data_IF_145982236993
#
_entry.id   IF_145982236993
#
_cell.length_a   1.000
_cell.length_b   1.000
_cell.length_c   1.000
_cell.angle_alpha   90.00
_cell.angle_beta   90.00
_cell.angle_gamma   90.00
#
_symmetry.space_group_name_H-M   'P 1'
#
loop_
_entity.id
_entity.type
_entity.pdbx_description
1 polymer ?
#
# COMPACT_ATOMS: atom_id res chain seq x y z
N UNK A 1 -8.12 -24.13 -16.91
CA UNK A 1 -7.61 -22.80 -16.20
C UNK A 1 -6.29 -23.16 -16.72
N UNK A 2 -5.31 -22.23 -17.69
CA UNK A 2 -4.10 -22.27 -18.22
C UNK A 2 -3.36 -20.85 -17.13
N UNK A 3 -2.05 -21.62 -16.79
CA UNK A 3 -0.89 -21.16 -15.93
C UNK A 3 0.07 -20.50 -16.93
N UNK A 4 0.13 -19.22 -17.14
CA UNK A 4 1.50 -18.46 -18.07
C UNK A 4 2.58 -18.28 -17.27
N UNK A 5 3.80 -18.65 -17.99
CA UNK A 5 5.08 -18.28 -17.62
C UNK A 5 5.76 -16.99 -17.53
N UNK A 6 6.53 -16.38 -16.82
CA UNK A 6 6.67 -15.01 -17.01
C UNK A 6 7.19 -15.01 -18.62
N UNK A 7 7.00 -13.97 -19.00
CA UNK A 7 7.11 -13.91 -20.66
C UNK A 7 6.23 -14.47 -21.57
N UNK A 8 5.44 -15.37 -21.10
CA UNK A 8 4.37 -16.32 -22.09
C UNK A 8 3.00 -15.09 -22.04
N UNK A 9 2.51 -15.27 -23.57
CA UNK A 9 1.23 -14.90 -23.52
C UNK A 9 -0.02 -16.39 -24.25
N UNK A 10 -1.11 -15.84 -24.25
CA UNK A 10 -1.92 -16.37 -23.89
C UNK A 10 -3.05 -15.84 -24.71
N UNK A 11 -4.20 -16.30 -25.88
CA UNK A 11 -5.57 -15.84 -26.02
C UNK A 11 -6.82 -15.78 -24.84
N UNK A 12 -6.81 -14.83 -24.55
CA UNK A 12 -7.93 -14.67 -23.38
C UNK A 12 -9.39 -14.74 -24.16
N UNK A 13 -9.70 -14.10 -24.71
CA UNK A 13 -11.20 -13.91 -25.36
C UNK A 13 -11.22 -12.85 -26.82
N UNK A 14 -12.25 -12.91 -27.23
CA UNK A 14 -12.41 -12.16 -28.44
C UNK A 14 -13.37 -10.18 -27.57
N UNK A 15 -14.30 -10.73 -27.29
CA UNK A 15 -15.11 -9.74 -27.01
C UNK A 15 -15.46 -10.21 -25.45
N UNK A 16 -16.80 -9.47 -25.21
CA UNK A 16 -16.86 -9.12 -23.63
C UNK A 16 -16.33 -8.75 -22.43
N UNK A 17 -17.14 -9.35 -21.27
CA UNK A 17 -16.30 -9.47 -19.87
C UNK A 17 -15.19 -9.95 -19.86
N UNK A 18 -14.04 -9.06 -19.17
CA UNK A 18 -13.35 -9.78 -18.22
C UNK A 18 -13.21 -9.14 -16.92
N UNK A 19 -13.06 -10.13 -16.32
CA UNK A 19 -12.34 -10.06 -14.72
C UNK A 19 -10.72 -10.59 -14.76
N UNK A 20 -10.22 -9.06 -14.02
CA UNK A 20 -8.68 -9.01 -13.90
C UNK A 20 -9.01 -9.17 -12.05
N UNK A 21 -8.35 -10.37 -11.74
CA UNK A 21 -7.98 -10.30 -9.98
C UNK A 21 -6.55 -10.12 -9.69
N UNK A 22 -6.03 -9.47 -9.11
CA UNK A 22 -4.62 -9.29 -8.30
C UNK A 22 -4.55 -9.76 -6.75
N UNK A 23 -4.07 -10.86 -6.16
CA UNK A 23 -4.31 -11.22 -5.32
C UNK A 23 -2.66 -11.29 -4.73
N UNK A 24 -2.36 -10.70 -3.53
CA UNK A 24 -0.72 -10.90 -2.85
C UNK A 24 -0.67 -11.35 -1.14
N UNK A 25 0.34 -11.47 -0.51
CA UNK A 25 0.45 -11.76 1.03
C UNK A 25 1.46 -10.47 1.39
N UNK A 26 1.21 -9.66 2.35
CA UNK A 26 2.44 -8.90 2.58
C UNK A 26 1.92 -8.10 4.33
N UNK A 27 1.81 -9.21 4.86
CA UNK A 27 1.24 -9.00 6.04
C UNK A 27 0.85 -7.64 6.96
N UNK A 28 2.25 -6.32 6.82
CA UNK A 28 2.03 -5.05 7.13
C UNK A 28 2.17 -4.15 5.82
N UNK A 29 2.18 -4.66 4.76
CA UNK A 29 2.60 -3.58 3.92
C UNK A 29 1.21 -3.53 2.88
N UNK A 30 0.87 -2.42 2.33
CA UNK A 30 -0.53 -1.98 1.56
C UNK A 30 0.01 -1.76 0.16
N UNK A 31 -0.81 -2.37 -0.63
CA UNK A 31 -0.42 -2.53 -1.81
C UNK A 31 -1.59 -1.80 -2.78
N UNK A 32 -1.27 -0.59 -3.98
CA UNK A 32 -2.06 -0.04 -4.80
C UNK A 32 -2.14 -0.80 -5.88
N UNK A 33 -2.83 -1.45 -5.97
CA UNK A 33 -3.04 -1.82 -7.63
C UNK A 33 -3.64 -0.81 -8.41
N UNK A 34 -3.37 -0.97 -9.74
CA UNK A 34 -3.37 -0.09 -10.38
C UNK A 34 -3.75 -0.53 -12.16
N UNK A 35 -4.17 0.09 -13.06
CA UNK A 35 -4.45 -0.07 -14.28
C UNK A 35 -4.27 0.72 -15.58
N UNK A 36 -3.24 0.47 -16.44
CA UNK A 36 -3.18 1.97 -17.14
C UNK A 36 -3.83 1.60 -18.67
N UNK A 37 -4.69 1.73 -18.96
CA UNK A 37 -4.85 1.71 -20.41
C UNK A 37 -4.36 2.45 -21.44
N UNK A 38 -3.63 2.29 -22.45
CA UNK A 38 -2.79 2.61 -23.25
C UNK A 38 -3.30 2.16 -24.81
N UNK A 39 -3.27 3.43 -25.49
CA UNK A 39 -3.15 3.86 -26.66
C UNK A 39 -2.35 3.26 -27.67
N UNK A 40 -2.46 3.64 -29.05
CA UNK A 40 -1.48 3.10 -29.78
C UNK A 40 -0.22 3.75 -30.10
N UNK A 41 -0.04 4.78 -29.29
CA UNK A 41 1.54 5.76 -29.05
C UNK A 41 1.96 5.00 -27.69
N UNK A 42 1.47 4.23 -27.03
CA UNK A 42 2.59 3.62 -25.95
C UNK A 42 1.79 4.48 -24.56
N UNK A 43 1.15 5.30 -24.38
CA UNK A 43 0.44 6.35 -23.66
C UNK A 43 -1.17 5.82 -23.02
N UNK A 44 -1.42 6.52 -21.79
CA UNK A 44 -2.64 6.21 -21.32
C UNK A 44 -3.29 7.91 -22.71
N UNK A 45 -4.18 7.86 -22.74
CA UNK A 45 -4.86 8.94 -23.85
C UNK A 45 -4.80 10.21 -23.07
N UNK A 46 -5.22 10.79 -21.35
CA UNK A 46 -5.13 11.29 -20.51
C UNK A 46 -5.34 10.80 -19.08
N UNK A 47 -4.99 11.30 -17.89
CA UNK A 47 -5.64 10.96 -16.38
C UNK A 47 -6.33 9.81 -16.81
N UNK A 48 -7.80 10.31 -17.21
CA UNK A 48 -8.84 9.13 -16.76
C UNK A 48 -8.40 8.03 -17.18
N UNK A 49 -7.55 7.27 -18.11
CA UNK A 49 -6.94 6.03 -18.40
C UNK A 49 -6.11 5.37 -17.89
N UNK A 50 -6.10 6.14 -16.22
CA UNK A 50 -5.19 5.48 -15.29
C UNK A 50 -6.07 5.09 -13.80
N UNK A 51 -6.39 3.53 -14.09
CA UNK A 51 -7.25 3.35 -13.01
C UNK A 51 -6.72 2.94 -11.77
N UNK A 52 -7.47 3.30 -10.69
CA UNK A 52 -6.80 3.00 -9.28
C UNK A 52 -8.46 3.40 -7.99
N UNK A 53 -7.73 3.45 -7.11
CA UNK A 53 -8.74 3.43 -5.97
C UNK A 53 -9.33 4.92 -6.06
N UNK A 54 -8.46 5.75 -6.08
CA UNK A 54 -9.25 7.30 -6.43
C UNK A 54 -9.98 7.26 -8.11
N UNK A 55 -9.78 6.55 -8.42
CA UNK A 55 -10.01 6.62 -9.61
C UNK A 55 -10.95 5.39 -10.71
N UNK A 56 -12.02 4.81 -10.02
CA UNK A 56 -11.99 3.56 -9.79
C UNK A 56 -12.80 3.38 -11.00
N UNK A 57 -13.01 4.11 -11.65
CA UNK A 57 -13.75 4.09 -13.13
C UNK A 57 -13.52 4.80 -14.17
N UNK A 58 -13.06 4.09 -15.63
CA UNK A 58 -12.89 4.96 -16.81
C UNK A 58 -13.53 5.84 -17.72
N UNK A 59 -13.63 6.43 -18.38
CA UNK A 59 -14.61 6.92 -19.06
C UNK A 59 -15.46 6.21 -19.52
N UNK A 60 -16.42 6.60 -19.66
CA UNK A 60 -17.98 5.23 -20.27
C UNK A 60 -18.12 4.11 -19.42
N UNK A 61 -17.31 3.85 -18.51
CA UNK A 61 -17.51 2.59 -17.47
C UNK A 61 -16.73 1.56 -18.27
N UNK A 62 -16.22 1.72 -19.00
CA UNK A 62 -15.23 0.47 -19.63
C UNK A 62 -14.53 -0.33 -18.94
N UNK A 63 -13.95 0.38 -18.02
CA UNK A 63 -13.17 -0.21 -16.76
C UNK A 63 -13.61 0.02 -15.32
N UNK A 64 -13.63 -0.43 -14.39
CA UNK A 64 -14.02 -0.60 -13.15
C UNK A 64 -13.26 -1.40 -12.19
N UNK A 65 -12.63 -0.56 -11.34
CA UNK A 65 -11.53 -1.07 -10.01
C UNK A 65 -12.17 -1.11 -8.93
N UNK A 66 -12.33 -2.29 -8.55
CA UNK A 66 -12.79 -2.31 -6.81
C UNK A 66 -11.67 -3.45 -6.02
N UNK A 67 -11.49 -2.49 -4.58
CA UNK A 67 -10.40 -3.42 -3.86
C UNK A 67 -11.72 -4.33 -3.01
N UNK A 68 -11.60 -5.78 -3.05
CA UNK A 68 -12.03 -6.77 -2.38
C UNK A 68 -11.51 -6.89 -0.73
N UNK A 69 -11.04 -6.87 -0.51
CA UNK A 69 -9.58 -6.79 0.73
C UNK A 69 -8.38 -5.79 0.55
N UNK A 70 -7.45 -5.96 1.78
CA UNK A 70 -6.44 -5.13 1.87
C UNK A 70 -5.71 -6.12 1.01
N UNK A 71 -5.54 -7.26 0.77
CA UNK A 71 -4.65 -8.15 -0.21
C UNK A 71 -5.01 -8.44 -1.75
N UNK A 72 -6.77 -7.90 -2.02
CA UNK A 72 -6.93 -8.24 -3.46
C UNK A 72 -7.26 -7.08 -3.64
N UNK A 73 -7.49 -6.92 -5.54
CA UNK A 73 -7.96 -6.07 -6.16
C UNK A 73 -8.70 -6.41 -7.53
N UNK A 74 -9.42 -6.11 -7.69
CA UNK A 74 -10.45 -6.88 -9.11
C UNK A 74 -10.37 -5.56 -9.73
N UNK A 75 -10.17 -5.77 -11.01
CA UNK A 75 -10.56 -4.50 -12.46
C UNK A 75 -11.68 -5.42 -13.66
N UNK A 76 -12.89 -5.28 -13.55
CA UNK A 76 -14.21 -5.72 -14.47
C UNK A 76 -13.84 -4.59 -15.56
N UNK A 77 -13.60 -5.33 -17.10
CA UNK A 77 -13.02 -4.75 -18.25
C UNK A 77 -14.41 -5.17 -19.22
N UNK A 78 -14.92 -4.27 -19.73
CA UNK A 78 -15.88 -4.36 -21.03
C UNK A 78 -15.03 -4.42 -22.44
N UNK A 79 -14.26 -5.25 -22.65
CA UNK A 79 -13.72 -5.00 -23.71
C UNK A 79 -13.70 -4.70 -25.00
N UNK A 80 -15.73 -4.38 -25.37
CA UNK A 80 -16.46 -4.33 -26.58
C UNK A 80 -17.07 -2.70 -25.94
N UNK A 81 -16.75 -2.01 -25.00
CA UNK A 81 -16.64 -0.76 -24.66
C UNK A 81 -15.76 -0.27 -24.63
N UNK A 82 -14.64 -0.43 -24.68
CA UNK A 82 -13.13 -0.06 -25.02
C UNK A 82 -13.06 0.55 -26.27
N UNK A 83 -13.01 2.18 -26.27
CA UNK A 83 -12.65 2.93 -27.44
C UNK A 83 -11.76 2.11 -27.97
N UNK A 84 -11.57 2.77 -29.87
CA UNK A 84 -11.06 1.84 -30.57
C UNK A 84 -9.45 1.84 -30.95
N UNK A 85 -9.01 3.29 -30.29
CA UNK A 85 -7.46 3.49 -29.92
C UNK A 85 -6.95 2.36 -28.63
N UNK A 86 -7.33 2.51 -27.72
CA UNK A 86 -7.03 1.63 -26.55
C UNK A 86 -6.92 0.10 -26.76
N UNK A 87 -5.00 -0.05 -27.19
CA UNK A 87 -4.39 -1.14 -27.69
C UNK A 87 -4.08 -2.21 -25.95
N UNK A 88 -4.20 -1.96 -25.07
CA UNK A 88 -3.64 -2.48 -24.63
C UNK A 88 -4.61 -2.30 -23.02
N UNK A 89 -4.55 -2.78 -21.86
CA UNK A 89 -4.50 -2.57 -20.36
C UNK A 89 -3.08 -2.73 -19.31
N UNK A 90 -2.53 -2.43 -18.92
CA UNK A 90 -1.33 -2.84 -18.27
C UNK A 90 -1.88 -2.99 -16.52
N UNK A 91 -1.87 -3.68 -15.64
CA UNK A 91 -1.88 -4.01 -14.18
C UNK A 91 -0.90 -4.13 -13.50
N UNK A 92 -0.46 -3.26 -12.62
CA UNK A 92 0.28 -2.72 -11.48
C UNK A 92 -0.12 -3.10 -10.34
N UNK A 93 0.96 -2.91 -9.42
CA UNK A 93 1.02 -2.36 -8.17
C UNK A 93 2.12 -1.82 -7.71
N UNK A 94 1.77 -0.62 -6.86
CA UNK A 94 2.95 0.14 -6.07
C UNK A 94 2.57 -0.30 -4.45
N UNK A 95 4.22 0.17 -3.83
CA UNK A 95 3.78 -0.05 -2.48
C UNK A 95 5.23 1.33 -1.90
N UNK A 96 4.71 1.54 -0.38
CA UNK A 96 5.18 2.57 0.16
C UNK A 96 6.24 2.06 1.11
N UNK A 97 7.28 2.77 1.36
CA UNK A 97 8.30 2.67 2.27
C UNK A 97 9.19 1.50 2.33
N UNK A 98 8.74 0.18 1.68
CA UNK A 98 9.17 -1.36 1.43
C UNK A 98 9.76 -1.60 0.01
N UNK A 99 10.15 -3.15 -0.43
CA UNK A 99 10.06 -3.37 -1.76
C UNK A 99 9.10 -4.75 -1.76
N UNK A 100 8.97 -4.55 -3.09
CA UNK A 100 8.18 -6.58 -3.61
C UNK A 100 8.93 -7.06 -3.32
N UNK A 101 10.06 -7.17 -2.57
CA UNK A 101 11.01 -8.42 -1.72
C UNK A 101 9.96 -9.16 -0.37
N UNK A 102 9.19 -8.16 -0.18
CA UNK A 102 8.47 -8.62 1.26
C UNK A 102 6.68 -9.09 1.24
N UNK A 103 6.18 -9.15 -0.63
CA UNK A 103 5.37 -9.42 -0.96
C UNK A 103 5.29 -11.00 -1.43
N UNK A 104 5.27 -11.77 -1.03
CA UNK A 104 4.94 -13.53 -1.48
C UNK A 104 2.98 -13.74 -1.93
N UNK A 105 3.22 -14.52 -2.75
CA UNK A 105 2.45 -15.21 -3.64
C UNK A 105 1.52 -14.17 -4.44
N UNK A 106 2.25 -13.23 -5.08
CA UNK A 106 1.88 -12.09 -5.99
C UNK A 106 0.80 -12.81 -7.01
N UNK A 107 -0.17 -12.92 -7.38
CA UNK A 107 -0.87 -13.46 -8.15
C UNK A 107 -1.59 -12.64 -9.20
N UNK A 108 -1.55 -12.83 -10.44
CA UNK A 108 -2.67 -12.22 -11.54
C UNK A 108 -3.85 -13.06 -12.24
N UNK A 109 -5.29 -13.20 -12.18
CA UNK A 109 -6.02 -14.08 -12.72
C UNK A 109 -6.81 -13.64 -13.69
N UNK A 110 -6.96 -13.78 -14.99
CA UNK A 110 -7.88 -13.04 -16.32
C UNK A 110 -8.90 -14.07 -16.27
N UNK A 111 -9.87 -13.44 -15.54
CA UNK A 111 -11.51 -14.44 -16.20
C UNK A 111 -12.45 -14.02 -17.44
N UNK A 112 -12.29 -14.49 -18.40
CA UNK A 112 -12.84 -13.91 -19.52
C UNK A 112 -14.66 -14.55 -19.53
N UNK A 113 -15.72 -14.00 -19.74
CA UNK A 113 -16.64 -14.36 -19.73
C UNK A 113 -17.03 -15.74 -20.55
N UNK A 114 -16.26 -15.50 -21.78
CA UNK A 114 -15.85 -16.64 -22.78
C UNK A 114 -14.96 -17.31 -23.08
N UNK A 115 -14.37 -17.79 -22.92
CA UNK A 115 -13.05 -18.60 -23.50
C UNK A 115 -12.30 -19.39 -21.62
N UNK A 116 -10.76 -19.63 -22.03
CA UNK A 116 -10.04 -20.21 -20.43
C UNK A 116 -9.85 -19.00 -19.69
N UNK A 117 -9.96 -19.35 -18.54
CA UNK A 117 -9.33 -18.56 -17.33
C UNK A 117 -7.70 -18.62 -17.41
N UNK A 118 -6.81 -17.11 -17.18
CA UNK A 118 -5.92 -17.26 -17.52
C UNK A 118 -4.82 -17.05 -15.87
N UNK A 119 -4.13 -17.40 -15.86
CA UNK A 119 -3.60 -17.12 -14.09
C UNK A 119 -1.55 -17.07 -14.38
N UNK A 120 -1.11 -15.89 -13.62
CA UNK A 120 0.29 -15.93 -14.19
C UNK A 120 0.49 -15.85 -12.44
N UNK A 121 1.58 -16.58 -11.61
CA UNK A 121 1.92 -16.26 -10.13
C UNK A 121 3.16 -15.46 -10.47
N UNK A 122 3.33 -14.33 -10.07
CA UNK A 122 4.79 -14.10 -9.86
C UNK A 122 6.02 -14.44 -9.01
N UNK A 123 7.26 -14.54 -9.53
CA UNK A 123 8.68 -15.56 -9.09
C UNK A 123 9.11 -14.85 -9.14
N UNK A 124 10.25 -14.41 -8.08
CA UNK A 124 10.91 -13.64 -7.94
C UNK A 124 10.57 -12.50 -6.91
N UNK A 125 11.31 -12.17 -5.95
CA UNK A 125 11.30 -11.01 -5.05
C UNK A 125 12.01 -9.91 -6.07
N UNK A 126 11.38 -8.87 -6.26
CA UNK A 126 12.10 -7.34 -6.82
C UNK A 126 12.55 -6.36 -6.15
N UNK A 127 13.45 -6.25 -5.71
CA UNK A 127 14.26 -5.13 -4.94
C UNK A 127 13.03 -3.58 -5.06
N UNK A 128 12.44 -3.61 -6.26
CA UNK A 128 11.35 -2.40 -6.92
C UNK A 128 10.60 -1.82 -5.89
N UNK A 129 10.18 -0.80 -5.59
CA UNK A 129 8.57 -0.64 -5.09
C UNK A 129 6.92 -0.35 -5.71
N UNK A 130 7.26 -0.38 -7.23
CA UNK A 130 6.28 -0.48 -8.16
C UNK A 130 6.22 -2.29 -9.15
N UNK A 131 5.45 -2.98 -9.53
CA UNK A 131 5.59 -4.11 -10.08
C UNK A 131 5.06 -4.14 -11.06
N UNK A 132 4.73 -4.39 -12.39
CA UNK A 132 3.80 -4.90 -13.16
C UNK A 132 3.28 -6.25 -13.12
N UNK A 133 2.44 -7.04 -13.34
CA UNK A 133 2.17 -8.23 -13.07
C UNK A 133 1.58 -8.58 -14.07
N UNK A 134 0.68 -8.04 -15.57
CA UNK A 134 0.68 -8.65 -16.90
C UNK A 134 -0.06 -7.24 -17.38
N UNK A 135 -0.27 -7.50 -18.71
CA UNK A 135 -0.55 -7.03 -19.65
C UNK A 135 -1.46 -7.80 -20.50
N UNK A 136 -3.30 -6.60 -20.82
CA UNK A 136 -4.26 -7.56 -21.97
C UNK A 136 -3.85 -6.81 -22.69
N UNK A 137 -4.02 -6.90 -24.14
CA UNK A 137 -3.91 -6.50 -25.29
C UNK A 137 -4.33 -7.25 -26.85
N UNK A 138 -4.65 -5.89 -27.38
CA UNK A 138 -5.11 -6.75 -28.65
C UNK A 138 -4.48 -6.85 -29.71
N UNK A 139 -4.63 -8.06 -30.35
CA UNK A 139 -3.78 -9.05 -31.42
C UNK A 139 -4.44 -9.40 -32.71
N UNK A 140 -4.98 -8.86 -33.40
CA UNK A 140 -5.79 -8.81 -34.78
C UNK A 140 -7.78 -8.52 -33.86
N UNK A 141 -7.98 -10.05 -34.02
CA UNK A 141 -9.39 -9.65 -33.64
C UNK A 141 -9.40 -10.25 -31.95
N UNK A 142 -8.59 -10.82 -31.54
CA UNK A 142 -8.44 -11.49 -30.42
C UNK A 142 -7.97 -10.32 -29.29
N UNK A 143 -8.33 -10.37 -27.84
CA UNK A 143 -7.40 -10.12 -26.62
C UNK A 143 -6.96 -11.15 -25.89
N UNK A 144 -5.32 -11.17 -26.17
CA UNK A 144 -4.48 -12.04 -25.30
C UNK A 144 -3.64 -11.07 -24.03
N UNK A 145 -3.36 -12.01 -22.96
CA UNK A 145 -2.64 -11.87 -21.74
C UNK A 145 -1.63 -11.97 -22.14
N UNK A 146 -0.17 -11.20 -21.81
CA UNK A 146 0.96 -11.91 -21.69
C UNK A 146 1.31 -11.49 -19.88
N UNK A 147 2.16 -12.44 -19.31
CA UNK A 147 2.77 -12.48 -18.26
C UNK A 147 4.19 -11.52 -17.97
N UNK A 148 3.96 -10.19 -17.26
CA UNK A 148 4.83 -9.59 -17.35
C UNK A 148 5.94 -9.88 -16.16
N UNK A 149 5.89 -9.87 -15.02
CA UNK A 149 6.24 -10.04 -13.68
C UNK A 149 8.14 -9.13 -13.46
N UNK A 150 7.34 -7.80 -13.79
CA UNK A 150 8.56 -6.95 -13.85
C UNK A 150 8.67 -6.10 -13.33
N UNK A 151 9.44 -5.62 -12.12
CA UNK A 151 9.87 -4.80 -11.06
C UNK A 151 10.34 -3.21 -12.04
N UNK A 152 9.48 -2.18 -11.23
CA UNK A 152 9.82 -0.94 -11.62
C UNK A 152 10.63 0.18 -10.89
N UNK A 153 11.39 0.59 -11.10
CA UNK A 153 12.40 1.41 -9.95
C UNK A 153 11.47 2.31 -9.73
N UNK A 154 11.20 3.11 -8.73
CA UNK A 154 11.46 4.31 -8.31
C UNK A 154 9.42 4.88 -7.77
N UNK A 155 8.98 3.55 -7.89
CA UNK A 155 7.49 3.41 -7.29
C UNK A 155 6.80 3.91 -8.56
N UNK A 156 5.59 4.61 -8.09
CA UNK A 156 4.35 5.06 -8.02
C UNK A 156 4.52 6.16 -9.43
N UNK A 157 5.25 7.20 -8.91
CA UNK A 157 5.29 8.27 -10.26
C UNK A 157 6.48 8.10 -10.98
N UNK A 158 7.61 7.54 -11.10
CA UNK A 158 8.22 6.71 -12.81
C UNK A 158 7.32 5.86 -13.30
N UNK A 159 6.44 4.92 -12.96
CA UNK A 159 5.76 3.97 -13.73
C UNK A 159 4.59 4.46 -14.15
N UNK A 160 4.36 5.86 -13.69
CA UNK A 160 2.65 6.96 -14.24
C UNK A 160 3.16 7.59 -15.31
N UNK A 161 4.72 8.23 -15.25
CA UNK A 161 5.16 9.08 -16.35
C UNK A 161 5.72 8.14 -17.36
N UNK A 162 6.01 6.47 -17.06
CA UNK A 162 6.46 6.08 -18.03
C UNK A 162 5.40 5.72 -19.11
N UNK A 163 3.75 5.74 -18.59
CA UNK A 163 2.87 5.59 -19.32
C UNK A 163 2.05 6.97 -19.73
N UNK A 164 2.70 8.32 -19.13
CA UNK A 164 2.48 9.39 -19.72
C UNK A 164 1.02 10.01 -18.91
N UNK A 165 1.33 9.81 -17.36
CA UNK A 165 0.47 10.15 -16.24
C UNK A 165 1.88 11.07 -15.60
N UNK A 166 1.21 12.71 -15.63
CA UNK A 166 1.93 13.51 -14.78
C UNK A 166 1.73 13.47 -13.07
N UNK A 167 2.39 12.80 -12.23
CA UNK A 167 2.10 13.02 -10.71
C UNK A 167 3.25 14.02 -10.43
N UNK A 168 2.09 14.64 -9.69
CA UNK A 168 2.63 16.11 -9.25
C UNK A 168 3.40 15.18 -7.83
N UNK A 169 4.65 15.57 -7.66
CA UNK A 169 5.21 15.76 -6.52
C UNK A 169 4.93 15.44 -4.93
N UNK A 170 4.62 14.63 -4.51
CA UNK A 170 4.03 14.11 -3.05
C UNK A 170 6.02 14.73 -2.32
N UNK A 171 5.77 15.61 -1.50
CA UNK A 171 6.72 15.87 -0.71
C UNK A 171 7.37 14.86 0.01
N UNK A 172 8.73 14.22 -0.85
CA UNK A 172 8.98 13.23 -0.20
C UNK A 172 9.40 13.76 1.21
N UNK A 173 9.43 12.92 2.38
CA UNK A 173 9.97 13.23 3.71
C UNK A 173 11.41 13.45 3.29
N UNK A 174 12.15 14.15 3.42
CA UNK A 174 14.10 14.16 3.66
C UNK A 174 14.15 12.93 3.43
N UNK A 175 14.65 12.30 1.99
CA UNK A 175 15.75 11.21 2.26
C UNK A 175 16.55 11.20 3.76
N UNK A 176 16.67 10.98 4.45
CA UNK A 176 18.21 10.69 5.26
C UNK A 176 19.36 10.35 4.37
N UNK A 177 20.20 11.96 4.07
CA UNK A 177 21.24 11.94 3.25
C UNK A 177 22.14 11.22 3.92
N UNK A 178 22.59 10.16 3.49
CA UNK A 178 23.42 9.24 4.27
C UNK A 178 24.95 10.12 4.28
N UNK A 179 25.48 10.49 5.40
CA UNK A 179 26.46 11.66 5.62
C UNK A 179 27.27 10.75 5.14
N UNK A 180 28.11 11.54 4.20
CA UNK A 180 29.50 11.00 3.88
C UNK A 180 30.42 10.50 4.47
N UNK A 181 30.69 9.62 4.67
CA UNK A 181 32.01 8.47 5.42
C UNK A 181 33.39 9.48 5.00
N UNK A 182 33.95 9.84 5.77
CA UNK A 182 34.92 10.38 5.72
C UNK A 182 36.24 9.21 4.66
N UNK A 183 36.45 9.58 4.18
CA UNK A 183 37.75 8.87 2.85
C UNK A 183 38.74 8.29 4.07
N UNK A 184 38.88 7.22 3.88
CA UNK A 184 39.93 6.31 4.19
C UNK A 184 41.17 6.36 3.35
N UNK A 185 42.47 6.56 3.48
CA UNK A 185 43.90 6.56 2.27
C UNK A 185 43.73 4.83 2.37
N UNK A 186 43.73 4.72 0.78
CA UNK A 186 45.06 3.92 0.29
C UNK A 186 44.86 4.39 -1.12
N UNK A 187 46.74 4.97 -0.77
CA UNK A 187 47.63 4.61 -1.78
C UNK A 187 48.01 3.15 -2.60
N UNK A 188 48.05 3.46 -4.52
CA UNK A 188 48.23 2.38 -5.12
C UNK A 188 49.14 1.22 -4.27
N UNK A 189 49.34 0.01 -5.02
CA UNK A 189 50.41 -0.77 -5.53
C UNK A 189 49.84 -1.64 -6.42
N UNK A 190 51.02 -2.20 -6.93
CA UNK A 190 50.73 -2.56 -8.86
C UNK A 190 50.99 -3.70 -9.30
N UNK A 191 50.39 -4.18 -10.45
CA UNK A 191 50.58 -5.53 -11.08
C UNK A 191 50.69 -6.84 -11.32
N UNK A 192 49.16 -6.70 -12.36
CA UNK A 192 49.19 -8.37 -12.96
C UNK A 192 50.09 -8.97 -13.23
N UNK A 193 50.66 -10.34 -13.11
CA UNK A 193 50.47 -11.21 -14.13
C UNK A 193 49.96 -12.56 -15.02
N UNK A 194 49.37 -12.55 -15.63
CA UNK A 194 49.00 -13.99 -15.94
C UNK A 194 49.82 -14.98 -16.30
N UNK A 195 49.14 -16.28 -16.00
CA UNK A 195 49.19 -16.97 -17.24
C UNK A 195 48.84 -19.12 -16.56
N UNK A 196 47.47 -19.20 -17.13
CA UNK A 196 47.10 -20.35 -18.14
C UNK A 196 47.63 -21.81 -17.66
N UNK A 197 46.22 -22.78 -17.06
CA UNK A 197 46.24 -24.00 -17.21
C UNK A 197 46.84 -24.92 -16.57
N UNK A 198 46.18 -25.99 -15.67
CA UNK A 198 45.34 -27.20 -16.23
C UNK A 198 44.86 -28.23 -14.96
N UNK A 199 44.24 -28.43 -15.25
CA UNK A 199 43.32 -30.28 -14.59
C UNK A 199 43.06 -30.81 -13.67
N UNK A 200 42.10 -31.26 -13.48
CA UNK A 200 41.51 -32.04 -12.38
C UNK A 200 42.07 -33.63 -11.54
N UNK A 201 41.42 -34.25 -10.65
CA UNK A 201 40.66 -33.47 -10.14
C UNK A 201 40.81 -34.44 -8.12
N UNK A 202 39.55 -34.39 -7.23
CA UNK A 202 39.27 -35.31 -6.47
C UNK A 202 39.80 -34.74 -4.67
N UNK A 203 38.03 -35.46 -4.20
CA UNK A 203 37.59 -35.74 -2.95
C UNK A 203 37.42 -34.71 -1.83
N UNK A 204 36.14 -34.81 -1.78
CA UNK A 204 36.24 -34.86 0.04
C UNK A 204 35.46 -33.55 0.92
N UNK A 205 34.23 -33.46 0.95
CA UNK A 205 33.41 -33.62 2.46
C UNK A 205 31.84 -33.29 2.46
N UNK A 206 31.52 -34.42 3.08
CA UNK A 206 30.17 -34.79 3.40
C UNK A 206 30.35 -34.30 5.13
N UNK A 207 29.35 -33.73 5.48
CA UNK A 207 28.73 -33.73 6.86
C UNK A 207 28.39 -32.70 7.79
N UNK A 208 27.07 -32.09 7.24
CA UNK A 208 25.87 -31.67 8.36
C UNK A 208 24.99 -31.29 7.78
N UNK A 209 24.65 -32.31 7.45
CA UNK A 209 22.97 -32.38 7.32
C UNK A 209 21.84 -33.20 8.06
N UNK A 210 22.60 -34.19 8.71
CA UNK A 210 21.78 -35.19 9.21
C UNK A 210 21.22 -34.88 10.90
N UNK A 211 22.02 -33.70 11.47
CA UNK A 211 21.48 -33.23 13.04
C UNK A 211 20.34 -32.74 12.88
N UNK A 212 20.27 -32.07 12.18
CA UNK A 212 19.53 -30.96 11.95
C UNK A 212 18.00 -30.71 11.57
N UNK A 213 18.28 -32.58 10.69
CA UNK A 213 16.71 -32.88 10.33
C UNK A 213 15.93 -33.73 11.50
N UNK A 214 17.21 -34.50 12.45
CA UNK A 214 16.76 -35.45 13.33
C UNK A 214 15.46 -34.18 14.61
N UNK A 215 16.61 -32.69 14.99
CA UNK A 215 15.64 -32.27 15.75
C UNK A 215 14.59 -31.37 15.20
N UNK A 216 14.29 -30.88 13.95
CA UNK A 216 12.93 -30.74 13.48
C UNK A 216 11.74 -31.85 13.62
N UNK A 217 12.19 -32.78 13.28
CA UNK A 217 11.05 -33.98 13.18
C UNK A 217 10.79 -34.48 14.34
N UNK A 218 11.39 -34.60 16.18
CA UNK A 218 11.18 -34.27 16.85
C UNK A 218 10.13 -33.43 17.59
N UNK A 219 10.44 -32.10 17.23
CA UNK A 219 9.69 -30.76 17.23
C UNK A 219 8.12 -30.96 16.78
N UNK A 220 8.12 -31.50 15.46
CA UNK A 220 7.11 -31.47 14.92
C UNK A 220 5.82 -32.51 15.87
N UNK A 221 6.44 -34.24 15.71
CA UNK A 221 6.04 -34.50 16.49
C UNK A 221 5.33 -34.32 17.72
N UNK A 222 6.37 -33.41 18.56
CA UNK A 222 5.60 -32.83 19.79
C UNK A 222 4.72 -32.09 19.99
N UNK A 223 5.05 -31.56 18.53
CA UNK A 223 3.33 -30.07 18.41
C UNK A 223 2.24 -30.70 17.78
N UNK A 224 2.56 -31.77 16.99
CA UNK A 224 1.65 -32.45 16.74
C UNK A 224 0.65 -33.55 17.86
N UNK A 225 1.08 -34.17 18.82
CA UNK A 225 0.59 -34.86 20.17
C UNK A 225 0.25 -33.49 20.56
N UNK A 226 0.49 -32.30 21.18
CA UNK A 226 -0.31 -31.00 21.95
C UNK A 226 -1.55 -31.15 20.83
N UNK A 227 -1.69 -30.97 20.24
CA UNK A 227 -2.79 -30.93 18.83
C UNK A 227 -4.44 -32.19 19.12
N UNK A 228 -3.85 -33.48 19.15
CA UNK A 228 -4.52 -34.36 19.22
C UNK A 228 -4.90 -34.25 20.94
N UNK A 229 -3.84 -33.83 21.78
CA UNK A 229 -4.55 -33.81 23.07
C UNK A 229 -5.61 -32.79 23.15
N UNK A 230 -5.32 -31.32 22.67
CA UNK A 230 -6.42 -30.50 22.74
C UNK A 230 -7.87 -30.84 22.19
N UNK A 231 -7.43 -31.75 21.38
CA UNK A 231 -8.49 -32.06 20.51
C UNK A 231 -9.76 -33.11 20.83
N UNK A 232 -9.27 -33.77 21.56
CA UNK A 232 -9.99 -35.09 22.61
C UNK A 232 -10.17 -34.60 23.61
N UNK A 233 -9.81 -33.43 24.39
CA UNK A 233 -10.45 -32.49 25.35
C UNK A 233 -11.65 -32.00 24.64
N UNK A 234 -11.54 -30.99 23.94
CA UNK A 234 -12.85 -30.49 23.05
C UNK A 234 -14.09 -31.49 22.57
N UNK A 235 -13.79 -32.68 22.08
CA UNK A 235 -14.60 -33.53 21.83
C UNK A 235 -15.26 -34.58 22.66
N UNK A 236 -14.62 -35.05 23.59
CA UNK A 236 -14.55 -35.93 24.68
C UNK A 236 -14.55 -35.41 25.93
N UNK A 237 -15.05 -34.23 26.67
CA UNK A 237 -15.09 -34.08 27.76
C UNK A 237 -15.39 -34.70 29.06
N UNK A 238 -16.03 -35.67 28.91
CA UNK A 238 -16.48 -36.92 30.20
C UNK A 238 -15.27 -38.03 30.39
N UNK A 239 -14.08 -37.67 28.96
CA UNK A 239 -13.23 -38.97 29.10
C UNK A 239 -11.96 -38.65 29.95
N UNK A 240 -11.98 -37.38 30.29
CA UNK A 240 -10.33 -36.69 31.29
C UNK A 240 -10.26 -37.05 32.67
N UNK A 241 -11.41 -38.23 33.09
CA UNK A 241 -11.40 -38.38 34.27
C UNK A 241 -11.40 -40.08 34.53
N UNK A 242 -10.31 -40.60 33.92
CA UNK A 242 -9.94 -41.83 34.30
C UNK A 242 -8.86 -42.28 34.09
N UNK A 243 -7.27 -40.75 34.22
CA UNK A 243 -6.03 -41.38 34.28
C UNK A 243 -5.37 -40.77 35.86
N UNK A 244 -5.48 -41.94 36.75
CA UNK A 244 -5.16 -42.46 37.86
C UNK A 244 -4.20 -41.08 38.81
N UNK A 245 -4.11 -40.73 39.84
CA UNK A 245 -3.69 -39.99 40.92
C UNK A 245 -2.57 -39.66 41.12
N UNK A 246 -1.26 -40.14 40.14
CA UNK A 246 0.31 -39.68 40.30
C UNK A 246 0.95 -38.43 39.79
N UNK A 247 0.16 -38.02 39.27
CA UNK A 247 0.94 -36.49 38.70
C UNK A 247 0.91 -35.64 39.47
N UNK A 248 0.11 -35.04 40.50
CA UNK A 248 0.09 -34.16 41.42
C UNK A 248 0.77 -34.27 42.34
N UNK A 249 1.58 -34.61 42.62
CA UNK A 249 2.93 -35.13 43.43
C UNK A 249 4.39 -34.03 42.82
N UNK A 250 4.57 -33.89 41.55
CA UNK A 250 5.55 -33.35 41.13
C UNK A 250 5.39 -31.50 40.41
N UNK A 251 4.25 -31.29 40.92
CA UNK A 251 3.94 -29.66 41.00
C UNK A 251 4.25 -28.85 41.58
N UNK A 252 4.03 -28.78 43.09
CA UNK A 252 4.46 -27.86 43.77
C UNK A 252 5.60 -28.49 44.77
N UNK A 253 6.61 -27.65 44.01
CA UNK A 253 7.13 -26.13 44.97
C UNK A 253 7.40 -24.96 43.90
N UNK A 254 7.09 -23.83 43.26
CA UNK A 254 7.48 -22.89 43.15
C UNK A 254 6.67 -21.59 43.37
N UNK A 255 5.59 -21.47 43.93
CA UNK A 255 4.64 -20.35 44.64
C UNK A 255 4.61 -20.96 46.25
N UNK A 256 5.30 -19.47 46.47
CA UNK A 256 5.12 -19.41 48.19
C UNK A 256 6.09 -19.68 48.79
N UNK A 257 7.44 -19.26 49.06
CA UNK A 257 8.34 -18.87 50.25
C UNK A 257 8.33 -17.34 50.20
N UNK A 258 7.57 -16.52 51.03
CA UNK A 258 7.04 -16.09 51.91
C UNK A 258 8.41 -15.25 52.41
N UNK A 259 8.19 -13.70 52.59
CA UNK A 259 8.45 -12.47 53.29
C UNK A 259 9.40 -12.57 54.93
N UNK A 260 10.24 -12.22 54.81
CA UNK A 260 10.61 -11.90 56.51
C UNK A 260 12.12 -11.57 56.09
N UNK A 261 12.27 -10.44 56.88
CA UNK A 261 13.76 -9.99 57.12
C UNK A 261 13.58 -8.57 57.25
N UNK A 262 13.07 -7.98 58.48
CA UNK A 262 13.60 -7.05 59.40
C UNK A 262 14.67 -6.04 58.66
N UNK A 263 13.77 -4.76 59.34
CA UNK A 263 15.12 -3.19 59.13
C UNK A 263 16.24 -2.48 59.87
N UNK A 264 16.90 -2.05 59.91
CA UNK A 264 18.10 -1.23 60.41
C UNK A 264 19.59 -1.72 59.72
N UNK A 265 20.34 -0.84 59.52
CA UNK A 265 20.80 0.34 60.11
C UNK A 265 21.51 1.49 59.49
N UNK A 266 21.09 3.06 59.49
CA UNK A 266 21.94 3.95 59.04
C UNK A 266 23.36 3.49 58.86
N UNK A 267 24.23 4.72 58.50
CA UNK A 267 25.75 5.54 58.34
C UNK A 267 26.51 4.57 57.41
N UNK A 268 27.29 5.57 57.09
CA UNK A 268 28.05 7.00 56.93
C UNK A 268 28.82 7.40 55.48
N UNK A 269 29.29 8.35 54.98
CA UNK A 269 30.20 8.73 54.35
C UNK A 269 31.06 8.03 53.00
N UNK A 270 31.64 8.14 52.16
CA UNK A 270 32.14 9.38 51.31
C UNK A 270 32.31 9.40 50.18
N UNK A 271 32.05 10.19 49.37
CA UNK A 271 32.95 11.50 48.72
C UNK A 271 34.13 10.50 47.56
N UNK A 272 33.51 10.36 46.43
CA UNK A 272 34.80 11.56 45.30
C UNK A 272 33.95 11.82 43.84
N UNK A 273 33.81 12.61 43.80
CA UNK A 273 33.76 13.35 42.85
C UNK A 273 34.37 13.10 41.41
N UNK A 274 33.63 12.65 40.22
CA UNK A 274 34.31 12.91 39.18
C UNK A 274 33.61 13.91 37.78
N UNK A 275 33.74 15.12 37.95
CA UNK A 275 32.90 16.11 36.65
C UNK A 275 33.13 15.63 35.40
N UNK A 276 32.10 15.38 34.63
CA UNK A 276 31.87 15.35 33.38
C UNK A 276 31.24 16.74 32.50
N UNK A 277 31.71 17.48 32.25
CA UNK A 277 31.26 18.39 31.56
C UNK A 277 30.53 18.03 30.53
N UNK A 278 29.20 18.34 30.83
CA UNK A 278 27.89 17.79 29.52
C UNK A 278 27.84 19.42 29.17
N UNK A 279 28.22 19.11 27.44
CA UNK A 279 27.93 20.47 26.96
C UNK A 279 26.35 20.14 27.13
N UNK A 280 25.45 21.51 26.99
CA UNK A 280 24.16 21.69 27.38
C UNK A 280 23.73 21.77 25.75
N UNK A 281 22.81 20.14 25.49
CA UNK A 281 21.90 19.90 24.46
C UNK A 281 20.78 20.72 24.88
N UNK A 282 20.51 22.19 24.04
CA UNK A 282 19.67 22.99 23.76
C UNK A 282 18.06 22.32 23.36
N UNK A 283 17.33 21.98 24.09
CA UNK A 283 16.14 20.97 23.68
C UNK A 283 15.35 21.82 23.38
N UNK A 284 15.23 21.39 21.53
CA UNK A 284 13.94 21.96 20.49
C UNK A 284 13.02 21.69 21.41
N UNK A 285 12.46 22.81 21.75
CA UNK A 285 11.07 23.52 22.00
C UNK A 285 10.43 22.66 21.35
N UNK A 286 9.60 21.36 22.06
CA UNK A 286 8.79 20.21 21.58
C UNK A 286 7.40 20.82 22.06
N UNK A 287 7.20 21.50 20.95
CA UNK A 287 5.70 22.33 20.83
C UNK A 287 4.49 21.43 20.59
N UNK A 288 4.19 21.08 22.32
CA UNK A 288 3.27 19.85 22.57
C UNK A 288 2.23 19.98 21.15
N UNK A 289 1.90 19.58 20.47
CA UNK A 289 0.82 19.21 19.46
C UNK A 289 -0.77 19.22 20.28
N UNK A 290 -1.17 20.31 20.35
CA UNK A 290 -2.35 20.45 20.85
C UNK A 290 -4.26 20.29 19.76
N UNK A 291 -4.77 19.32 20.34
CA UNK A 291 -5.93 19.24 19.46
C UNK A 291 -6.93 20.18 19.90
N UNK A 292 -7.20 21.05 18.98
CA UNK A 292 -8.31 22.34 19.42
C UNK A 292 -10.14 21.97 19.38
N UNK A 293 -10.16 20.69 18.89
CA UNK A 293 -11.57 20.10 19.45
C UNK A 293 -12.22 19.43 20.67
N UNK A 294 -13.48 19.28 20.76
CA UNK A 294 -13.47 18.16 21.64
C UNK A 294 -13.41 16.86 20.80
N UNK A 295 -13.58 15.51 21.81
CA UNK A 295 -13.55 14.41 20.86
C UNK A 295 -14.84 14.09 20.20
N UNK A 296 -16.08 14.88 20.40
CA UNK A 296 -17.32 14.66 19.77
C UNK A 296 -17.37 15.99 18.36
N UNK A 297 -16.83 16.93 18.88
CA UNK A 297 -16.64 17.72 17.71
C UNK A 297 -15.54 17.07 16.33
N UNK A 298 -14.71 15.94 17.00
CA UNK A 298 -13.28 15.57 15.53
C UNK A 298 -14.32 15.15 14.88
N UNK A 299 -15.19 13.98 15.66
CA UNK A 299 -16.12 13.33 14.82
C UNK A 299 -17.01 13.99 13.72
N UNK A 300 -17.73 15.10 14.76
CA UNK A 300 -18.75 15.93 13.51
C UNK A 300 -18.14 16.44 12.17
N UNK A 301 -16.52 17.12 12.40
CA UNK A 301 -15.76 17.75 11.46
C UNK A 301 -14.96 16.59 10.99
N UNK A 302 -14.81 15.39 11.11
CA UNK A 302 -14.85 13.86 9.81
C UNK A 302 -15.76 13.80 9.39
N UNK A 303 -17.01 14.19 10.01
CA UNK A 303 -18.47 13.70 8.85
C UNK A 303 -18.75 14.71 7.99
N UNK A 304 -18.67 15.82 8.53
CA UNK A 304 -18.40 17.20 7.04
C UNK A 304 -17.67 16.72 6.72
N UNK A 305 -16.53 16.69 6.65
CA UNK A 305 -15.38 16.34 5.28
C UNK A 305 -15.63 14.95 4.64
N UNK A 306 -15.75 14.00 5.64
CA UNK A 306 -16.70 12.62 4.43
C UNK A 306 -17.33 13.81 2.95
N UNK A 307 -18.74 14.43 3.88
CA UNK A 307 -19.80 15.18 2.94
C UNK A 307 -19.01 15.64 1.30
N UNK A 308 -17.82 16.46 2.04
CA UNK A 308 -17.09 17.17 1.32
C UNK A 308 -16.73 16.46 0.23
N UNK A 309 -15.61 15.15 1.00
CA UNK A 309 -14.93 14.68 0.19
C UNK A 309 -15.82 14.08 -1.09
N UNK A 310 -16.84 13.61 -0.91
CA UNK A 310 -17.72 12.70 -1.70
C UNK A 310 -18.16 13.80 -2.58
N UNK A 311 -18.59 15.09 -2.36
CA UNK A 311 -18.49 16.69 -3.39
C UNK A 311 -17.50 16.67 -4.33
N UNK A 312 -16.20 16.91 -3.44
CA UNK A 312 -15.03 16.42 -4.35
C UNK A 312 -15.17 15.78 -5.81
N UNK A 313 -15.40 14.51 -5.07
CA UNK A 313 -15.37 13.40 -6.48
C UNK A 313 -15.80 13.56 -7.29
N UNK A 314 -17.29 13.87 -7.16
CA UNK A 314 -18.40 13.99 -8.36
C UNK A 314 -17.58 14.86 -9.11
N UNK A 315 -17.81 16.67 -8.82
CA UNK A 315 -17.34 17.45 -9.45
C UNK A 315 -15.76 17.23 -10.09
N UNK A 316 -14.80 16.61 -9.52
CA UNK A 316 -13.71 16.30 -10.32
C UNK A 316 -13.86 15.52 -11.46
N UNK A 317 -14.48 14.13 -11.48
CA UNK A 317 -14.86 12.80 -12.11
C UNK A 317 -16.21 13.77 -13.79
N UNK A 318 -16.58 14.59 -12.82
CA UNK A 318 -17.68 15.40 -13.91
C UNK A 318 -17.07 16.27 -14.85
N UNK A 319 -16.15 16.95 -14.14
CA UNK A 319 -15.18 17.78 -15.03
C UNK A 319 -14.21 17.41 -15.69
N UNK A 320 -13.61 16.22 -15.21
CA UNK A 320 -12.86 15.14 -16.17
C UNK A 320 -13.19 14.44 -17.83
N UNK A 321 -14.77 14.19 -17.49
CA UNK A 321 -15.30 13.99 -18.52
C UNK A 321 -16.01 14.92 -19.88
N UNK A 322 -16.22 16.12 -19.12
CA UNK A 322 -16.34 17.33 -19.96
C UNK A 322 -15.15 18.00 -20.46
N UNK A 323 -14.27 17.87 -19.81
CA UNK A 323 -12.53 17.77 -20.11
C UNK A 323 -12.61 16.82 -21.76
N UNK A 324 -13.26 15.89 -21.54
CA UNK A 324 -13.13 14.75 -22.65
C UNK A 324 -13.69 14.91 -23.87
N UNK A 325 -14.80 15.09 -23.78
CA UNK A 325 -15.88 15.19 -24.50
C UNK A 325 -15.73 16.68 -25.32
N UNK A 326 -15.11 17.81 -24.68
CA UNK A 326 -14.74 19.30 -25.49
C UNK A 326 -14.03 18.75 -26.14
N UNK A 327 -12.59 17.56 -25.65
CA UNK A 327 -11.98 17.57 -26.74
C UNK A 327 -12.17 16.66 -27.88
N UNK A 328 -13.28 15.63 -27.49
CA UNK A 328 -13.78 15.09 -28.95
C UNK A 328 -14.66 15.77 -29.86
N UNK A 329 -15.34 16.70 -29.76
CA UNK A 329 -15.95 17.84 -30.25
C UNK A 329 -14.93 18.94 -31.12
N UNK A 330 -13.73 19.16 -30.46
CA UNK A 330 -12.71 20.14 -30.93
C UNK A 330 -11.91 19.10 -32.57
N UNK A 331 -11.71 17.86 -32.18
CA UNK A 331 -11.19 16.95 -33.22
C UNK A 331 -12.42 17.37 -34.13
N UNK A 332 -13.54 17.24 -34.09
CA UNK A 332 -14.51 17.15 -35.10
C UNK A 332 -14.84 18.33 -36.09
N UNK A 333 -14.44 19.87 -35.65
CA UNK A 333 -14.46 20.70 -35.98
C UNK A 333 -13.19 20.91 -36.88
N UNK A 334 -13.57 20.86 -38.15
CA UNK A 334 -12.36 21.43 -39.31
C UNK A 334 -12.22 23.04 -39.21
N UNK A 335 -13.08 23.79 -38.33
CA UNK A 335 -13.13 25.39 -38.62
C UNK A 335 -13.50 25.48 -37.23
N UNK A 336 -11.73 26.23 -36.09
CA UNK A 336 -11.85 26.41 -35.34
C UNK A 336 -12.54 26.27 -34.22
N UNK A 337 -12.69 27.02 -32.54
CA UNK A 337 -13.51 26.41 -31.90
C UNK A 337 -14.64 28.02 -31.88
N UNK A 338 -15.87 27.05 -31.23
CA UNK A 338 -16.75 28.14 -30.98
C UNK A 338 -17.16 28.61 -29.94
N UNK A 339 -17.82 29.90 -29.82
CA UNK A 339 -17.86 30.89 -28.49
C UNK A 339 -18.84 29.82 -27.35
N UNK A 340 -19.45 28.94 -27.80
CA UNK A 340 -19.52 27.94 -26.87
C UNK A 340 -19.20 27.27 -26.25
N UNK A 341 -17.42 26.49 -27.23
CA UNK A 341 -16.89 25.66 -26.43
C UNK A 341 -16.34 26.67 -25.72
N UNK A 342 -15.77 27.97 -26.17
CA UNK A 342 -14.64 28.94 -25.19
C UNK A 342 -15.48 29.03 -24.08
N UNK A 343 -16.58 29.43 -24.43
CA UNK A 343 -17.22 29.92 -22.88
C UNK A 343 -17.14 28.23 -21.67
N UNK A 344 -17.78 27.10 -22.11
CA UNK A 344 -17.39 25.73 -21.70
C UNK A 344 -16.00 25.59 -20.61
N UNK A 345 -15.24 25.89 -21.72
CA UNK A 345 -14.03 25.79 -21.06
C UNK A 345 -13.58 26.68 -19.75
N UNK A 346 -14.08 28.17 -19.86
CA UNK A 346 -13.97 29.06 -19.17
C UNK A 346 -14.66 28.48 -17.66
N UNK A 347 -15.83 28.40 -17.81
CA UNK A 347 -17.09 27.74 -16.73
C UNK A 347 -16.12 26.84 -16.20
N UNK A 348 -15.82 25.84 -16.45
CA UNK A 348 -15.03 24.45 -15.86
C UNK A 348 -13.90 24.83 -15.47
N UNK A 349 -13.40 25.89 -15.46
CA UNK A 349 -12.24 26.76 -14.79
C UNK A 349 -12.65 27.03 -13.71
N UNK A 350 -13.45 27.69 -13.76
CA UNK A 350 -14.17 29.01 -13.08
C UNK A 350 -14.48 27.89 -11.54
N UNK A 351 -15.43 27.08 -12.37
CA UNK A 351 -16.30 25.99 -11.57
C UNK A 351 -14.78 24.98 -10.38
N UNK A 352 -13.63 24.83 -10.82
CA UNK A 352 -12.82 23.96 -10.29
C UNK A 352 -12.18 24.75 -9.09
N UNK A 353 -11.36 26.10 -9.88
CA UNK A 353 -10.61 26.77 -9.07
C UNK A 353 -11.37 27.73 -7.78
N UNK A 354 -12.90 27.72 -7.35
CA UNK A 354 -13.73 27.52 -6.03
C UNK A 354 -13.48 26.54 -5.23
N UNK A 355 -12.84 25.31 -5.77
CA UNK A 355 -13.01 23.99 -5.15
C UNK A 355 -11.59 24.17 -3.67
N UNK A 356 -12.15 24.39 -2.60
CA UNK A 356 -11.20 24.46 -1.42
C UNK A 356 -10.55 23.09 -0.38
N UNK A 357 -10.32 22.84 -2.09
CA UNK A 357 -9.47 21.62 -1.45
C UNK A 357 -8.09 21.38 -0.27
N UNK A 358 -7.59 22.55 -0.70
CA UNK A 358 -6.46 22.57 0.30
C UNK A 358 -6.65 22.69 1.61
N UNK A 359 -7.93 23.65 2.07
CA UNK A 359 -8.55 24.00 3.01
C UNK A 359 -8.65 22.44 3.80
N UNK A 360 -9.19 21.61 3.44
CA UNK A 360 -9.84 20.02 3.60
C UNK A 360 -8.88 19.22 3.87
N UNK A 361 -7.38 19.65 3.09
CA UNK A 361 -6.11 18.81 3.62
C UNK A 361 -5.94 19.36 4.94
N UNK A 362 -5.67 20.70 5.00
CA UNK A 362 -4.93 21.60 6.31
C UNK A 362 -6.29 20.83 7.57
N UNK A 363 -7.24 20.52 7.20
CA UNK A 363 -8.58 20.12 8.28
C UNK A 363 -8.00 18.94 8.23
N UNK A 364 -7.95 17.84 7.19
CA UNK A 364 -7.31 16.57 7.75
C UNK A 364 -6.31 15.93 8.27
N UNK A 365 -5.58 16.56 8.68
CA UNK A 365 -3.94 16.94 8.79
C UNK A 365 -4.50 17.24 10.46
N UNK A 366 -4.96 18.23 10.92
CA UNK A 366 -5.25 18.80 11.81
C UNK A 366 -6.23 17.59 12.66
N UNK A 367 -7.15 16.85 12.34
CA UNK A 367 -8.46 16.14 12.65
C UNK A 367 -7.46 14.48 13.10
N UNK A 368 -6.19 14.32 12.45
CA UNK A 368 -5.75 13.37 12.32
C UNK A 368 -4.29 13.71 13.37
N UNK A 369 -4.05 14.88 13.94
CA UNK A 369 -3.28 15.02 15.50
C UNK A 369 -4.65 14.81 16.45
N UNK A 370 -5.38 15.04 15.92
CA UNK A 370 -6.82 15.10 16.89
C UNK A 370 -6.76 13.47 17.50
N UNK A 371 -7.06 12.97 16.48
CA UNK A 371 -7.28 11.09 16.77
C UNK A 371 -6.11 11.00 17.20
N UNK A 372 -4.58 11.10 16.84
CA UNK A 372 -3.68 10.75 17.82
C UNK A 372 -3.80 10.92 19.18
N UNK A 373 -3.84 12.04 19.56
CA UNK A 373 -3.98 12.49 21.08
C UNK A 373 -5.10 11.91 21.64
N UNK A 374 -6.36 11.91 21.21
CA UNK A 374 -7.50 10.76 21.53
C UNK A 374 -7.57 9.37 21.32
N UNK A 375 -6.51 8.90 20.97
CA UNK A 375 -5.86 7.35 21.21
C UNK A 375 -5.17 7.32 22.20
N UNK A 376 -4.13 7.84 22.77
CA UNK A 376 -3.51 7.74 23.76
C UNK A 376 -3.54 8.23 24.88
N UNK A 377 -4.84 9.15 24.81
CA UNK A 377 -5.27 9.58 25.96
C UNK A 377 -6.43 8.31 26.40
N UNK A 378 -7.12 7.49 25.77
CA UNK A 378 -7.70 6.31 25.57
C UNK A 378 -6.57 5.12 26.24
N UNK A 379 -5.69 5.21 25.69
CA UNK A 379 -4.46 3.89 25.43
C UNK A 379 -4.09 4.16 26.95
N UNK A 380 -3.66 5.31 27.68
CA UNK A 380 -3.28 5.62 29.04
C UNK A 380 -4.37 5.16 30.09
N UNK A 381 -5.89 5.41 30.25
CA UNK A 381 -6.74 5.28 30.58
C UNK A 381 -6.95 3.63 30.73
N UNK A 382 -6.66 3.01 29.80
CA UNK A 382 -6.87 1.56 29.42
C UNK A 382 -6.05 0.96 29.95
N UNK A 383 -4.51 1.37 30.34
CA UNK A 383 -3.76 0.76 30.86
C UNK A 383 -4.08 0.79 32.98
N UNK A 384 -4.70 1.33 33.17
CA UNK A 384 -4.91 1.57 34.90
C UNK A 384 -5.74 1.09 35.10
N UNK A 385 -7.14 0.73 33.81
CA UNK A 385 -8.06 0.15 33.93
C UNK A 385 -8.18 -1.50 34.47
N UNK A 386 -8.89 -1.97 35.50
CA UNK A 386 -8.88 -2.93 35.68
C UNK A 386 -10.33 -3.65 35.98
N UNK A 387 -11.47 -2.67 35.94
CA UNK A 387 -12.92 -3.32 35.67
C UNK A 387 -13.53 -3.69 34.52
N UNK A 388 -13.91 -5.25 34.44
CA UNK A 388 -14.00 -5.44 33.14
C UNK A 388 -15.25 -4.74 31.99
N UNK A 389 -16.03 -4.31 32.86
CA UNK A 389 -16.95 -3.39 32.33
C UNK A 389 -16.42 -2.14 31.44
N UNK A 390 -15.69 -1.71 31.94
CA UNK A 390 -15.24 -0.01 31.79
C UNK A 390 -14.03 -0.53 30.66
N UNK A 391 -13.22 -1.37 31.29
CA UNK A 391 -12.06 -1.74 30.33
C UNK A 391 -12.67 -1.81 29.21
N UNK A 392 -13.35 -2.94 28.13
CA UNK A 392 -14.59 -3.49 27.22
C UNK A 392 -14.90 -1.82 26.68
N UNK A 393 -15.69 -1.18 27.81
CA UNK A 393 -15.51 0.33 26.97
C UNK A 393 -14.60 0.82 25.95
N UNK A 394 -13.79 1.17 26.71
CA UNK A 394 -11.99 2.01 26.31
C UNK A 394 -11.60 1.68 25.50
N UNK A 395 -11.70 -0.07 25.53
CA UNK A 395 -11.22 -0.29 24.25
C UNK A 395 -11.87 -0.50 22.97
N UNK A 396 -13.02 -0.48 23.04
CA UNK A 396 -14.03 -0.10 21.80
C UNK A 396 -14.32 1.60 21.43
N UNK A 397 -13.56 2.17 22.13
CA UNK A 397 -13.34 3.67 22.67
C UNK A 397 -12.05 3.64 21.23
N UNK A 398 -11.07 3.26 21.71
CA UNK A 398 -9.37 3.17 21.57
C UNK A 398 -9.84 2.54 19.88
N UNK A 399 -10.62 1.46 19.12
CA UNK A 399 -10.46 0.96 18.26
C UNK A 399 -11.36 1.90 17.23
N UNK A 400 -12.48 2.26 17.84
CA UNK A 400 -12.58 3.71 17.10
C UNK A 400 -12.13 4.55 16.79
N UNK A 401 -11.37 5.22 17.73
CA UNK A 401 -10.23 6.32 17.07
C UNK A 401 -9.05 5.83 16.47
N UNK A 402 -8.77 4.75 16.72
CA UNK A 402 -7.33 4.26 16.08
C UNK A 402 -7.95 4.29 14.51
N UNK A 403 -9.46 3.34 13.72
CA UNK A 403 -10.11 3.80 13.10
C UNK A 403 -10.25 4.95 12.00
N UNK A 404 -10.38 5.93 12.93
CA UNK A 404 -10.66 6.95 12.38
C UNK A 404 -9.26 8.06 11.71
N UNK A 405 -8.01 7.55 12.76
CA UNK A 405 -6.64 8.14 12.14
C UNK A 405 -6.73 7.45 10.79
N UNK A 406 -6.73 5.77 10.59
CA UNK A 406 -6.76 5.56 9.56
C UNK A 406 -7.14 6.09 8.46
N UNK A 407 -8.62 6.32 8.54
CA UNK A 407 -9.48 6.37 7.73
C UNK A 407 -8.99 8.68 7.44
N UNK A 408 -8.65 8.90 8.18
CA UNK A 408 -8.30 10.26 7.83
C UNK A 408 -7.04 10.22 7.18
N UNK A 409 -6.12 9.71 7.24
CA UNK A 409 -4.75 9.24 6.63
C UNK A 409 -5.08 8.75 4.76
N UNK A 410 -5.88 8.39 4.72
CA UNK A 410 -6.78 7.68 3.72
C UNK A 410 -7.50 8.97 3.06
N UNK A 411 -8.30 10.00 3.87
CA UNK A 411 -8.82 11.40 3.25
C UNK A 411 -7.91 12.44 2.54
N UNK A 412 -6.57 12.12 3.23
CA UNK A 412 -5.69 12.99 2.83
C UNK A 412 -4.77 13.01 1.76
N UNK A 413 -4.84 11.29 1.83
CA UNK A 413 -3.87 11.38 0.75
C UNK A 413 -5.01 11.56 -0.63
N UNK A 414 -5.97 10.98 -0.61
CA UNK A 414 -7.14 11.12 -2.08
C UNK A 414 -7.72 12.81 -1.51
N UNK A 415 -7.62 13.20 -0.92
CA UNK A 415 -7.57 15.11 -1.29
C UNK A 415 -6.29 15.56 -1.88
N UNK A 416 -5.24 15.09 -1.42
CA UNK A 416 -3.58 15.10 -2.00
C UNK A 416 -4.25 15.20 -3.53
N UNK A 417 -4.64 13.82 -3.90
CA UNK A 417 -4.26 12.97 -5.44
C UNK A 417 -5.50 14.42 -5.95
N UNK A 418 -6.60 14.60 -5.10
CA UNK A 418 -8.08 15.53 -5.85
C UNK A 418 -7.67 16.70 -6.65
N UNK A 419 -6.63 17.35 -5.27
CA UNK A 419 -6.01 18.56 -6.03
C UNK A 419 -5.12 18.98 -7.14
N UNK A 420 -4.28 17.77 -6.66
CA UNK A 420 -3.35 17.90 -8.34
C UNK A 420 -4.11 17.30 -9.44
N UNK A 421 -4.97 16.46 -9.54
CA UNK A 421 -6.06 16.14 -10.11
C UNK A 421 -7.22 17.66 -11.23
N UNK A 422 -7.27 18.42 -10.10
CA UNK A 422 -7.62 19.61 -10.36
C UNK A 422 -6.79 20.49 -11.39
N UNK A 423 -5.27 20.43 -10.76
CA UNK A 423 -5.10 21.37 -11.45
C UNK A 423 -4.52 20.73 -13.10
N UNK A 424 -4.32 19.56 -12.84
CA UNK A 424 -4.12 19.11 -14.15
C UNK A 424 -5.62 19.15 -15.31
N UNK A 425 -6.85 18.95 -14.82
CA UNK A 425 -7.85 19.14 -15.44
C UNK A 425 -8.07 21.55 -16.27
N UNK A 426 -7.53 21.61 -15.02
CA UNK A 426 -7.60 23.41 -15.25
C UNK A 426 -6.52 23.85 -16.04
N UNK A 427 -5.52 23.16 -16.12
CA UNK A 427 -4.29 22.85 -17.40
C UNK A 427 -5.06 22.68 -18.24
N UNK A 428 -5.51 21.56 -18.38
CA UNK A 428 -6.57 20.87 -19.69
C UNK A 428 -7.29 21.64 -20.31
N UNK A 429 -8.00 22.62 -19.88
CA UNK A 429 -9.13 23.44 -20.66
C UNK A 429 -8.40 25.04 -20.41
N UNK A 430 -7.38 25.00 -20.09
CA UNK A 430 -6.36 26.24 -20.72
C UNK A 430 -5.76 25.76 -21.72
N UNK A 431 -5.16 24.81 -21.99
CA UNK A 431 -4.70 24.37 -23.61
C UNK A 431 -5.73 24.04 -24.46
N UNK A 432 -6.63 23.81 -24.66
CA UNK A 432 -7.82 23.88 -25.21
C UNK A 432 -8.12 24.99 -25.43
N UNK A 433 -8.07 26.43 -24.54
CA UNK A 433 -8.34 27.76 -24.98
C UNK A 433 -7.52 28.35 -25.68
N UNK A 434 -5.98 27.88 -25.30
CA UNK A 434 -4.68 28.53 -26.29
C UNK A 434 -5.05 27.69 -27.33
N UNK A 435 -5.46 26.23 -28.00
CA UNK A 435 -5.59 26.03 -29.20
C UNK A 435 -6.62 26.71 -29.75
N UNK A 436 -7.90 26.99 -29.40
CA UNK A 436 -8.83 27.89 -30.00
C UNK A 436 -8.56 29.25 -29.94
N UNK A 437 -7.08 29.90 -29.62
CA UNK A 437 -6.60 31.18 -29.73
C UNK A 437 -5.94 31.05 -31.08
N UNK A 438 -5.27 29.99 -31.77
CA UNK A 438 -4.27 30.05 -32.82
C UNK A 438 -5.13 29.50 -33.80
#
# INVERSE_FOLDING_TARGET
>A
MKTLTKGANAVLTRSGAVRINLSWKAPRIELDASCFAIDSNGKTPNDAWFLFYNQPTSPGGAIQFFRLDARQAEFTIQLDQLPADIQKCVFAATLNQSSFSDVTNATITATPQNGEMLQFNISGATEEQALIFAEIYRHGLDWKMRAIGQGFKGGLQPLAEHYGIEVADEPTPPSESSLPCPASDHAPSPDSPADRQQDAPTAGQRGAGFLKKLLISVVTLLLLASASILALAYYYPQALFTVSPQLSSLLHPLINGAASITSSEISDTSDVSEQAVMEEVNPKSYVESTCPFTDEKVFERYHELGKNYTRIVEIINDSNQNLADIREDLKKLDLGCSSQLVEKNRQEIARLEQLPIQGWMEESTQLNTCASIMTKKIDAEVNIESRPIVLSRLMKNADRSRNLGSDLTDISRDLSYLNNKKARLIEGYRSNLAACAK
#
